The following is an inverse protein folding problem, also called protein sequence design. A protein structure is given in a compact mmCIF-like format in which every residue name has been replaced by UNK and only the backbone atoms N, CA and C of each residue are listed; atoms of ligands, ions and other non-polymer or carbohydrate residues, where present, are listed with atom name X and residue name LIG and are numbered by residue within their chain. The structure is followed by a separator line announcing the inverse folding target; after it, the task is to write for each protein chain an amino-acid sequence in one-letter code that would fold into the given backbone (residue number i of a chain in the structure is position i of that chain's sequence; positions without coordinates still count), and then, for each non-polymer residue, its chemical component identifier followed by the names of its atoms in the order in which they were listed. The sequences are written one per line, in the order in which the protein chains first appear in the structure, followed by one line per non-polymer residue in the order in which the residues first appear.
data_IF_448368006623
#
_entry.id   IF_448368006623
#
_cell.length_a   1.000
_cell.length_b   1.000
_cell.length_c   1.000
_cell.angle_alpha   90.00
_cell.angle_beta   90.00
_cell.angle_gamma   90.00
#
_symmetry.space_group_name_H-M   'P 1'
#
loop_
_entity.id
_entity.type
_entity.pdbx_description
1 polymer ?
#
# COMPACT_ATOMS: atom_id res chain seq x y z
N UNK A 1 4.92 10.59 -3.00
CA UNK A 1 4.21 9.22 -3.01
C UNK A 1 5.15 8.09 -4.04
N UNK A 2 5.23 8.79 -5.02
CA UNK A 2 5.95 7.74 -6.33
C UNK A 2 7.26 8.04 -6.17
N UNK A 3 7.36 9.45 -6.60
CA UNK A 3 9.24 10.03 -6.38
C UNK A 3 9.33 9.66 -5.21
N UNK A 4 9.14 9.61 -3.88
CA UNK A 4 9.33 8.14 -2.52
C UNK A 4 9.93 7.28 -3.07
N UNK A 5 9.10 6.47 -3.47
CA UNK A 5 9.17 5.01 -3.78
C UNK A 5 10.21 4.40 -4.76
N UNK A 6 10.30 5.55 -5.42
CA UNK A 6 11.69 5.29 -6.49
C UNK A 6 12.92 5.52 -5.73
N UNK A 7 13.21 6.93 -4.68
CA UNK A 7 14.17 7.21 -4.14
C UNK A 7 14.48 5.92 -3.00
N UNK A 8 13.56 4.64 -2.76
CA UNK A 8 13.50 3.95 -1.32
C UNK A 8 14.03 2.26 -2.73
N UNK A 9 14.11 2.39 -4.23
CA UNK A 9 14.46 1.30 -4.73
C UNK A 9 13.16 0.40 -4.68
N UNK A 10 11.55 0.70 -4.25
CA UNK A 10 10.72 -0.28 -4.30
C UNK A 10 9.65 -0.16 -5.20
N UNK A 11 9.64 -0.89 -6.12
CA UNK A 11 8.99 -0.15 -7.46
C UNK A 11 7.36 -1.15 -6.68
N UNK A 12 6.40 -0.31 -6.86
CA UNK A 12 5.09 -0.74 -6.89
C UNK A 12 4.34 -0.18 -8.49
N UNK A 13 3.09 -0.92 -8.68
CA UNK A 13 2.57 -0.71 -9.92
C UNK A 13 1.62 0.60 -9.89
N UNK A 14 1.31 1.14 -10.44
CA UNK A 14 0.83 2.29 -10.92
C UNK A 14 -0.80 2.27 -10.47
N UNK A 15 -1.08 1.35 -10.38
CA UNK A 15 -2.62 1.12 -10.18
C UNK A 15 -2.25 0.81 -8.38
N UNK A 16 -1.83 -0.02 -7.85
CA UNK A 16 -1.48 -0.24 -6.45
C UNK A 16 -1.45 1.64 -5.88
N UNK A 17 -0.69 2.05 -6.19
CA UNK A 17 -0.28 3.61 -5.87
C UNK A 17 -1.15 4.31 -5.87
N UNK A 18 -2.42 4.09 -6.37
CA UNK A 18 -3.54 4.65 -6.65
C UNK A 18 -4.42 4.32 -5.60
N UNK A 19 -4.70 2.69 -5.46
CA UNK A 19 -5.85 2.38 -4.66
C UNK A 19 -4.97 3.09 -3.07
N UNK A 20 -3.41 2.75 -3.11
CA UNK A 20 -2.85 3.23 -1.76
C UNK A 20 -3.33 4.94 -0.97
N UNK A 21 -3.10 5.81 -2.61
CA UNK A 21 -3.65 7.04 -2.42
C UNK A 21 -4.54 7.53 -2.46
N UNK A 22 -6.06 6.73 -2.63
CA UNK A 22 -6.97 6.66 -2.11
C UNK A 22 -7.59 6.68 -1.00
N UNK A 23 -7.08 5.21 -0.26
CA UNK A 23 -7.23 4.77 0.82
C UNK A 23 -6.70 6.40 1.89
N UNK A 24 -5.63 6.32 2.02
CA UNK A 24 -5.02 7.79 2.25
C UNK A 24 -6.06 8.88 2.26
N UNK A 25 -6.12 9.38 1.12
CA UNK A 25 -7.39 10.36 1.16
C UNK A 25 -8.51 10.51 1.92
N UNK A 26 -8.85 9.37 1.92
CA UNK A 26 -10.34 9.14 2.63
C UNK A 26 -10.50 8.68 3.52
N UNK A 27 -8.71 8.17 4.43
CA UNK A 27 -8.96 8.15 6.15
C UNK A 27 -9.35 6.40 6.04
N UNK A 28 -9.01 5.48 5.20
CA UNK A 28 -9.45 4.70 4.86
C UNK A 28 -8.11 3.05 5.46
N UNK A 29 -8.86 1.98 5.94
CA UNK A 29 -7.95 0.92 5.94
C UNK A 29 -7.62 0.21 4.44
N UNK A 30 -6.56 0.36 4.22
CA UNK A 30 -5.80 -1.14 2.76
C UNK A 30 -5.95 -2.34 3.98
N UNK A 31 -7.03 -2.86 3.11
CA UNK A 31 -6.79 -4.79 3.62
C UNK A 31 -6.67 -5.09 2.31
N UNK A 32 -5.61 -6.11 2.33
CA UNK A 32 -5.13 -6.68 1.41
C UNK A 32 -4.12 -7.71 1.85
N UNK A 33 -4.07 -8.70 0.63
CA UNK A 33 -3.54 -10.13 0.62
C UNK A 33 -2.29 -9.70 -0.03
N UNK A 34 -1.76 -9.09 -1.07
CA UNK A 34 -1.22 -8.39 -2.26
C UNK A 34 0.36 -8.48 -1.36
N UNK A 35 1.52 -8.80 -1.74
CA UNK A 35 2.69 -8.94 -1.13
C UNK A 35 3.37 -7.42 -1.87
N UNK A 36 3.29 -6.82 -2.61
CA UNK A 36 3.57 -5.68 -3.16
C UNK A 36 3.41 -4.51 -2.35
N UNK A 37 2.15 -4.68 -1.82
CA UNK A 37 1.91 -3.45 -0.69
C UNK A 37 2.47 -2.96 0.64
N UNK A 38 3.44 -4.58 0.84
CA UNK A 38 4.85 -4.11 1.73
C UNK A 38 5.54 -3.39 1.26
N UNK A 39 5.90 -2.59 0.18
CA UNK A 39 6.32 -1.87 -0.51
C UNK A 39 6.03 -0.35 0.45
N UNK A 40 4.59 -0.51 0.53
CA UNK A 40 4.24 1.14 1.07
C UNK A 40 4.40 1.18 2.69
N UNK A 41 5.34 -0.08 3.04
CA UNK A 41 6.13 -0.01 4.54
C UNK A 41 5.92 1.12 5.40
N UNK A 42 7.03 2.02 4.47
CA UNK A 42 7.92 3.21 4.77
C UNK A 42 6.58 4.39 4.88
N UNK A 43 5.18 4.32 4.15
CA UNK A 43 4.43 4.98 4.30
C UNK A 43 3.63 4.64 5.54
N UNK A 44 3.28 3.56 6.13
CA UNK A 44 2.31 3.49 7.07
C UNK A 44 2.26 4.01 8.11
N UNK A 45 3.13 4.77 8.63
CA UNK A 45 3.04 6.15 9.32
C UNK A 45 1.58 6.76 8.71
N UNK A 46 1.61 6.85 7.72
CA UNK A 46 0.64 7.93 6.98
C UNK A 46 -0.75 7.11 6.52
N UNK A 47 -0.28 5.63 6.53
CA UNK A 47 -1.78 4.27 5.45
C UNK A 47 -1.22 3.22 6.93
N UNK A 48 -2.94 3.05 6.84
CA UNK A 48 -3.03 1.65 7.78
C UNK A 48 -3.46 0.59 6.95
N UNK A 49 -2.50 -0.12 6.87
CA UNK A 49 -2.30 -1.77 5.97
C UNK A 49 -3.02 -2.53 6.91
N UNK A 50 -3.80 -3.41 6.38
CA UNK A 50 -4.05 -4.52 7.20
C UNK A 50 -4.08 -5.81 6.29
N UNK A 51 -3.22 -6.78 6.54
CA UNK A 51 -2.95 -7.65 6.04
C UNK A 51 -3.88 -9.18 6.02
N UNK A 52 -4.30 -9.42 4.86
CA UNK A 52 -5.91 -10.76 5.07
C UNK A 52 -5.31 -11.87 4.06
N UNK A 53 -5.77 -12.98 5.29
CA UNK A 53 -5.26 -14.20 4.46
C UNK A 53 -6.38 -14.88 3.48
N UNK A 54 -6.69 -14.83 2.28
CA UNK A 54 -8.06 -15.35 1.90
C UNK A 54 -8.08 -16.64 1.02
N UNK A 55 -7.34 -17.22 1.60
CA UNK A 55 -7.37 -18.75 1.24
C UNK A 55 -7.80 -19.53 2.18
N UNK A 56 -8.49 -19.25 3.13
CA UNK A 56 -9.27 -20.08 4.04
C UNK A 56 -10.55 -19.82 3.90
N UNK A 57 -11.12 -19.21 3.07
CA UNK A 57 -12.83 -19.06 3.10
C UNK A 57 -13.17 -20.39 2.04
#
# INVERSE_FOLDING_TARGET
MKAELRKVGKPIANMDLLIAATAKRYELVLATNDSNMDNLDFLTAEIRVERENWAQD
#
